data_IF_431636489072
#
_entry.id   IF_431636489072
#
_cell.length_a   1.000
_cell.length_b   1.000
_cell.length_c   1.000
_cell.angle_alpha   90.00
_cell.angle_beta   90.00
_cell.angle_gamma   90.00
#
_symmetry.space_group_name_H-M   'P 1'
#
loop_
_entity.id
_entity.type
_entity.pdbx_description
1 polymer ?
#
# COMPACT_ATOMS: atom_id res chain seq x y z
N UNK A 1 -6.17 20.95 3.87
CA UNK A 1 -4.52 19.89 3.02
C UNK A 1 -4.16 21.08 2.28
N UNK A 2 -2.96 21.66 2.12
CA UNK A 2 -2.36 21.89 0.97
C UNK A 2 -2.23 21.41 -0.09
N UNK A 3 -2.15 21.76 -1.63
CA UNK A 3 -2.36 20.96 -2.60
C UNK A 3 -1.35 20.23 -3.05
N UNK A 4 -0.19 20.54 -2.51
CA UNK A 4 1.13 19.73 -3.27
C UNK A 4 1.08 18.30 -1.86
N UNK A 5 0.73 18.52 -0.53
CA UNK A 5 0.68 17.05 0.01
C UNK A 5 -1.14 16.07 -0.14
N UNK A 6 -2.13 17.06 -0.49
CA UNK A 6 -2.81 16.23 -1.44
C UNK A 6 -2.40 15.51 -2.78
N UNK A 7 -2.02 15.89 -3.16
CA UNK A 7 -0.80 14.98 -4.45
C UNK A 7 0.38 13.70 -3.52
N UNK A 8 1.00 14.06 -3.14
CA UNK A 8 1.91 13.31 -1.78
C UNK A 8 0.66 12.35 -1.48
N UNK A 9 -0.02 12.10 -0.72
CA UNK A 9 -1.34 11.47 -0.24
C UNK A 9 -1.80 10.08 -1.51
N UNK A 10 -2.57 11.08 -2.58
CA UNK A 10 -2.56 10.14 -3.69
C UNK A 10 -2.02 9.29 -3.97
N UNK A 11 -0.03 9.66 -4.31
CA UNK A 11 0.81 8.48 -4.57
C UNK A 11 0.49 7.98 -3.62
N UNK A 12 0.68 8.02 -2.41
CA UNK A 12 0.78 7.04 -1.48
C UNK A 12 -0.58 6.04 -1.80
N UNK A 13 -1.49 6.35 -1.90
CA UNK A 13 -2.62 6.09 -2.13
C UNK A 13 -3.02 4.80 -3.24
N UNK A 14 -2.41 5.73 -4.42
CA UNK A 14 -2.17 4.83 -5.70
C UNK A 14 -1.52 3.87 -5.74
N UNK A 15 -0.20 3.61 -4.63
CA UNK A 15 0.30 2.42 -4.10
C UNK A 15 -0.41 1.41 -3.77
N UNK A 16 -0.90 1.65 -2.67
CA UNK A 16 -1.48 0.86 -2.24
C UNK A 16 -3.18 0.56 -2.71
N UNK A 17 -3.65 0.97 -3.57
CA UNK A 17 -4.95 0.58 -4.64
C UNK A 17 -3.76 -0.68 -5.65
N UNK A 18 -2.92 -0.73 -6.03
CA UNK A 18 -2.33 -0.99 -7.03
C UNK A 18 -1.40 -2.52 -6.19
N UNK A 19 -1.43 -2.09 -5.09
CA UNK A 19 -0.70 -3.68 -4.46
C UNK A 19 -2.50 -4.57 -4.13
N UNK A 20 -3.69 -3.66 -3.57
CA UNK A 20 -4.69 -4.64 -3.25
C UNK A 20 -5.44 -5.59 -4.54
N UNK A 21 -4.96 -4.42 -5.81
CA UNK A 21 -5.72 -5.37 -7.49
C UNK A 21 -4.46 -5.92 -7.50
N UNK A 22 -3.53 -5.98 -7.68
CA UNK A 22 -2.18 -7.08 -7.72
C UNK A 22 -2.61 -8.65 -7.22
N UNK A 23 -3.05 -8.33 -5.80
CA UNK A 23 -3.28 -9.24 -5.20
C UNK A 23 -4.83 -10.37 -5.44
N UNK A 24 -5.59 -8.97 -5.88
CA UNK A 24 -6.91 -9.66 -6.14
C UNK A 24 -6.44 -10.51 -7.72
N UNK A 25 -5.89 -9.99 -8.22
CA UNK A 25 -5.49 -10.68 -9.76
C UNK A 25 -4.97 -12.32 -9.61
N UNK A 26 -6.04 -13.20 -10.84
CA UNK A 26 -5.83 -14.34 -10.78
C UNK A 26 -4.67 -14.93 -10.75
N UNK A 27 -3.15 -14.60 -10.84
CA UNK A 27 -1.88 -14.99 -11.15
C UNK A 27 -1.94 -14.79 -9.05
N UNK A 28 -1.79 -14.12 -8.37
CA UNK A 28 -1.61 -13.94 -7.22
C UNK A 28 -2.23 -15.27 -6.19
N UNK A 29 -4.05 -14.67 -6.53
CA UNK A 29 -4.45 -15.82 -6.07
C UNK A 29 -4.60 -17.64 -6.41
N UNK A 30 -4.22 -17.52 -7.58
CA UNK A 30 -3.52 -19.18 -7.83
C UNK A 30 -2.44 -19.51 -6.79
N UNK A 31 -0.97 -18.13 -6.99
CA UNK A 31 -0.04 -18.87 -6.18
C UNK A 31 -0.26 -19.11 -5.01
N UNK A 32 -1.13 -17.76 -4.18
CA UNK A 32 -1.27 -18.25 -2.79
C UNK A 32 -1.92 -19.23 -2.39
N UNK A 33 -2.83 -19.57 -3.53
CA UNK A 33 -3.94 -21.15 -3.40
C UNK A 33 -3.08 -22.44 -3.35
N UNK A 34 -2.18 -22.03 -4.16
CA UNK A 34 -1.31 -23.41 -4.79
C UNK A 34 -0.02 -23.46 -3.21
N UNK A 35 -0.14 -22.55 -2.54
CA UNK A 35 0.76 -22.37 -1.68
C UNK A 35 2.34 -22.17 -1.82
N UNK A 36 2.69 -20.77 -2.80
CA UNK A 36 3.39 -20.52 -3.27
C UNK A 36 3.77 -19.65 -2.44
N UNK A 37 5.28 -19.06 -2.11
CA UNK A 37 5.57 -17.92 -1.03
C UNK A 37 5.76 -16.88 -1.86
N UNK A 38 4.97 -15.84 -1.83
CA UNK A 38 5.01 -14.86 -2.64
C UNK A 38 4.72 -13.77 -2.03
N UNK A 39 5.54 -12.62 -1.49
CA UNK A 39 5.22 -11.20 -0.95
C UNK A 39 5.24 -10.14 -1.92
N UNK A 40 3.84 -9.27 -1.73
CA UNK A 40 3.83 -7.75 -2.31
C UNK A 40 4.31 -7.10 -1.27
N UNK A 41 5.13 -6.15 -1.74
CA UNK A 41 5.05 -4.95 -0.94
C UNK A 41 4.69 -3.57 -1.87
N UNK A 42 4.63 -2.66 -1.16
CA UNK A 42 3.73 -0.89 -1.66
C UNK A 42 5.05 -0.26 -0.73
N UNK A 43 5.81 0.82 -1.82
CA UNK A 43 6.85 1.84 -1.21
C UNK A 43 6.37 2.69 -2.40
N UNK A 44 6.70 3.59 -1.59
CA UNK A 44 7.09 4.94 -2.09
C UNK A 44 8.34 5.82 -1.85
N UNK A 45 8.34 6.96 -2.19
CA UNK A 45 9.64 8.03 -2.08
C UNK A 45 9.42 9.34 -2.55
N UNK A 46 9.86 10.10 -1.85
CA UNK A 46 9.95 11.83 -2.00
C UNK A 46 11.38 11.80 -3.35
N UNK A 47 10.94 12.43 -4.27
CA UNK A 47 12.43 13.38 -5.38
C UNK A 47 13.43 14.00 -4.41
N UNK A 48 12.80 14.85 -3.68
CA UNK A 48 13.60 15.48 -2.67
C UNK A 48 14.51 14.72 -1.88
N UNK A 49 14.37 13.34 -1.31
CA UNK A 49 15.00 12.62 -0.47
C UNK A 49 15.69 11.47 -1.13
N UNK A 50 14.55 10.53 -2.20
CA UNK A 50 15.14 9.46 -2.75
C UNK A 50 15.02 8.47 -1.46
N UNK A 51 13.95 8.74 -0.21
CA UNK A 51 13.92 7.72 0.47
C UNK A 51 12.91 6.71 0.63
N UNK A 52 12.95 5.90 0.33
CA UNK A 52 11.84 4.80 0.44
C UNK A 52 11.22 4.33 1.47
N UNK A 53 9.67 4.48 1.62
CA UNK A 53 9.45 4.36 3.04
C UNK A 53 7.88 3.26 2.80
N UNK A 54 8.24 2.18 3.41
CA UNK A 54 6.89 1.36 3.12
C UNK A 54 5.55 2.07 3.63
N UNK A 55 4.65 1.85 3.00
CA UNK A 55 2.95 2.28 3.21
C UNK A 55 2.29 1.06 3.47
N UNK A 56 3.44 0.57 4.93
CA UNK A 56 2.65 -0.76 5.47
C UNK A 56 1.70 -1.89 4.95
N UNK A 57 1.58 -2.11 3.80
CA UNK A 57 0.76 -2.99 2.77
C UNK A 57 1.00 -4.19 2.32
N UNK A 58 1.87 -4.78 3.17
CA UNK A 58 2.98 -5.37 2.74
C UNK A 58 1.98 -7.46 2.95
N UNK A 59 1.79 -7.60 1.77
CA UNK A 59 1.12 -8.57 2.02
C UNK A 59 1.54 -10.25 1.75
N UNK A 60 1.41 -11.42 2.08
CA UNK A 60 1.87 -12.82 1.89
C UNK A 60 0.55 -13.64 1.40
N UNK A 61 -0.30 -13.50 1.90
CA UNK A 61 -1.53 -14.00 1.11
C UNK A 61 -2.74 -13.04 1.01
N UNK A 62 -4.25 -13.98 0.97
CA UNK A 62 -5.06 -13.07 0.86
C UNK A 62 -5.52 -12.15 2.23
N UNK A 63 -5.54 -13.11 3.43
CA UNK A 63 -5.61 -13.00 4.91
C UNK A 63 -5.06 -11.46 5.08
N UNK A 64 -3.81 -11.13 4.94
CA UNK A 64 -2.74 -10.44 4.74
C UNK A 64 -3.13 -9.10 4.26
N UNK A 65 -3.50 -9.29 3.07
CA UNK A 65 -3.97 -8.36 1.85
C UNK A 65 -5.02 -7.71 2.29
N UNK A 66 -6.12 -8.27 2.91
CA UNK A 66 -7.01 -7.47 3.63
C UNK A 66 -7.16 -6.71 4.59
N UNK A 67 -6.25 -6.92 5.65
CA UNK A 67 -5.69 -6.61 6.54
C UNK A 67 -4.61 -5.42 6.62
N UNK A 68 -4.07 -5.42 5.93
CA UNK A 68 -3.10 -4.52 5.57
C UNK A 68 -3.45 -3.31 4.85
N UNK A 69 -4.25 -3.71 4.13
CA UNK A 69 -4.84 -2.78 2.79
C UNK A 69 -5.56 -1.98 3.51
N UNK A 70 -6.57 -2.27 4.42
CA UNK A 70 -7.60 -1.31 5.67
C UNK A 70 -6.63 -0.40 6.25
N UNK A 71 -5.57 -1.65 6.84
CA UNK A 71 -4.49 -1.05 8.09
C UNK A 71 -3.88 0.45 7.49
N UNK A 72 -3.09 0.59 6.38
CA UNK A 72 -2.28 1.57 5.58
C UNK A 72 -3.54 2.34 5.12
N UNK A 73 -4.59 2.42 4.54
CA UNK A 73 -5.40 3.35 4.54
C UNK A 73 -6.02 3.95 5.68
N UNK A 74 -6.35 3.63 6.92
CA UNK A 74 -6.83 3.95 8.18
C UNK A 74 -5.43 4.88 8.40
N UNK A 75 -4.24 4.55 8.11
CA UNK A 75 -2.97 5.52 8.80
C UNK A 75 -2.38 6.36 7.75
N UNK A 76 -2.53 6.33 6.71
CA UNK A 76 -2.85 7.35 5.93
C UNK A 76 -3.61 8.45 6.22
N UNK A 77 -5.00 8.33 6.66
CA UNK A 77 -6.00 9.09 6.91
C UNK A 77 -5.65 10.07 7.93
N UNK A 78 -4.93 9.19 9.32
CA UNK A 78 -4.61 10.36 10.54
C UNK A 78 -3.14 10.72 10.71
N UNK A 79 -2.63 9.93 9.79
CA UNK A 79 -0.97 10.41 9.29
C UNK A 79 -1.53 12.38 8.76
N UNK A 80 -2.13 12.55 7.95
CA UNK A 80 -2.58 13.57 7.47
C UNK A 80 -3.83 14.47 8.06
N UNK A 81 -4.71 14.01 8.55
CA UNK A 81 -5.57 14.78 9.60
C UNK A 81 -4.43 15.14 10.74
N UNK A 82 -3.22 14.30 10.93
CA UNK A 82 -2.89 14.83 12.65
C UNK A 82 -1.73 15.88 12.23
N UNK A 83 -1.23 16.14 11.38
CA UNK A 83 -0.41 17.22 10.81
C UNK A 83 -1.03 18.81 10.46
N UNK A 84 -1.79 19.16 11.17
CA UNK A 84 -1.86 20.99 11.75
C UNK A 84 -0.53 21.30 11.13
#
# INVERSE_FOLDING_TARGET
>A
MPQERRIDTLCELNVMEQVYNLGHSTIMQSAWKRGQKVTIHGWAYGIHDGLLRDLEVTATNRETLEQRYRRGVSNLSKKHINHK
#
